data_IF_231838043189
#
_entry.id   IF_231838043189
#
_cell.length_a   1.000
_cell.length_b   1.000
_cell.length_c   1.000
_cell.angle_alpha   90.00
_cell.angle_beta   90.00
_cell.angle_gamma   90.00
#
_symmetry.space_group_name_H-M   'P 1'
#
loop_
_entity.id
_entity.type
_entity.pdbx_description
1 polymer ?
#
# COMPACT_ATOMS: atom_id res chain seq x y z
N UNK A 1 12.68 -30.44 16.18
CA UNK A 1 13.55 -29.45 15.97
C UNK A 1 13.35 -28.87 14.23
N UNK A 2 12.41 -28.16 13.94
CA UNK A 2 12.87 -28.00 12.30
C UNK A 2 13.37 -26.46 11.72
N UNK A 3 14.32 -26.74 11.08
CA UNK A 3 15.17 -25.84 10.69
C UNK A 3 14.94 -24.62 10.49
N UNK A 4 14.99 -23.40 10.98
CA UNK A 4 14.69 -22.23 10.91
C UNK A 4 14.74 -21.63 9.34
N UNK A 5 13.72 -21.52 8.68
CA UNK A 5 14.30 -20.74 7.00
C UNK A 5 14.49 -19.58 7.10
N UNK A 6 15.38 -18.99 6.20
CA UNK A 6 16.41 -18.00 6.12
C UNK A 6 14.85 -16.76 5.72
N UNK A 7 14.07 -17.21 5.30
CA UNK A 7 12.93 -15.87 5.28
C UNK A 7 11.66 -15.61 6.18
N UNK A 8 11.89 -16.32 7.25
CA UNK A 8 11.14 -16.13 8.68
C UNK A 8 11.65 -14.98 9.74
N UNK A 9 12.94 -15.00 9.31
CA UNK A 9 13.37 -13.38 9.91
C UNK A 9 13.45 -11.93 9.35
N UNK A 10 13.16 -11.83 7.95
CA UNK A 10 13.57 -10.69 6.76
C UNK A 10 12.19 -9.89 7.16
N UNK A 11 10.90 -10.29 7.08
CA UNK A 11 9.91 -9.78 7.43
C UNK A 11 9.19 -9.54 8.72
N UNK A 12 9.73 -10.34 9.90
CA UNK A 12 9.39 -10.29 11.19
C UNK A 12 9.59 -8.54 11.71
N UNK A 13 8.24 -8.01 12.22
CA UNK A 13 8.65 -6.76 13.40
C UNK A 13 8.24 -5.52 12.05
N UNK A 14 8.30 -5.78 10.83
CA UNK A 14 7.78 -4.97 9.54
C UNK A 14 6.53 -4.34 9.72
N UNK A 15 5.75 -3.26 9.57
CA UNK A 15 4.57 -2.68 9.27
C UNK A 15 4.43 -2.97 7.93
N UNK A 16 3.35 -3.13 7.56
CA UNK A 16 2.60 -3.23 5.82
C UNK A 16 3.08 -2.54 4.89
N UNK A 17 3.48 -0.82 5.49
CA UNK A 17 3.99 0.21 5.39
C UNK A 17 5.37 -0.51 4.73
N UNK A 18 5.92 -0.88 5.51
CA UNK A 18 7.20 -1.14 5.31
C UNK A 18 7.93 -2.29 4.21
N UNK A 19 6.85 -3.07 4.20
CA UNK A 19 6.96 -4.21 2.86
C UNK A 19 6.46 -3.28 1.78
N UNK A 20 5.40 -3.00 1.74
CA UNK A 20 5.08 -1.98 0.16
C UNK A 20 6.39 -1.27 -0.25
N UNK A 21 6.12 -0.72 0.50
CA UNK A 21 7.65 0.37 0.58
C UNK A 21 8.78 -0.38 -0.33
N UNK A 22 8.98 -1.20 0.50
CA UNK A 22 10.46 -2.51 0.16
C UNK A 22 9.97 -2.41 -1.51
N UNK A 23 8.73 -3.47 -1.78
CA UNK A 23 8.34 -3.48 -2.73
C UNK A 23 8.56 -2.70 -4.03
N UNK A 24 7.62 -1.52 -3.61
CA UNK A 24 7.73 -0.08 -4.37
C UNK A 24 8.99 0.06 -5.14
N UNK A 25 10.06 0.24 -3.98
CA UNK A 25 10.93 0.65 -4.56
C UNK A 25 12.03 -0.45 -5.28
N UNK A 26 12.04 -1.66 -4.97
CA UNK A 26 12.70 -2.91 -5.60
C UNK A 26 11.91 -2.68 -7.01
N UNK A 27 10.75 -2.96 -7.19
CA UNK A 27 9.75 -2.56 -8.31
C UNK A 27 10.51 -1.58 -9.31
N UNK A 28 10.45 -0.60 -8.64
CA UNK A 28 11.19 1.01 -9.18
C UNK A 28 9.55 1.81 -10.08
N UNK A 29 8.71 1.33 -8.85
CA UNK A 29 7.36 1.80 -9.20
C UNK A 29 7.73 3.50 -9.03
N UNK A 30 7.27 4.18 -9.91
CA UNK A 30 7.36 5.87 -9.70
C UNK A 30 5.82 6.67 -9.35
N UNK A 31 4.36 5.88 -9.95
CA UNK A 31 3.34 6.56 -9.82
C UNK A 31 2.43 4.97 -9.16
N UNK A 32 2.49 4.59 -8.01
CA UNK A 32 1.52 3.79 -7.45
C UNK A 32 0.67 4.28 -6.36
N UNK A 33 0.05 3.50 -5.90
CA UNK A 33 -1.61 3.47 -4.72
C UNK A 33 -1.61 2.13 -4.38
N UNK A 34 -1.15 2.21 -2.84
CA UNK A 34 -1.36 0.68 -1.51
C UNK A 34 -3.31 1.37 -1.40
N UNK A 35 -4.25 0.23 -1.32
CA UNK A 35 -4.78 -0.03 -0.56
C UNK A 35 -4.47 -0.63 0.97
N UNK A 36 -5.06 0.11 1.99
CA UNK A 36 -4.38 -0.79 2.89
C UNK A 36 -5.06 -0.31 4.64
N UNK A 37 -5.60 -1.43 4.70
CA UNK A 37 -6.56 -0.57 6.18
C UNK A 37 -5.75 -0.66 7.53
N UNK A 38 -4.24 -0.92 7.47
CA UNK A 38 -3.31 -0.26 8.71
C UNK A 38 -2.93 1.24 7.95
N UNK A 39 -3.31 1.83 8.56
CA UNK A 39 -2.33 3.37 8.44
C UNK A 39 -1.23 3.40 9.27
N UNK A 40 -1.20 2.14 10.20
CA UNK A 40 0.15 2.26 11.41
C UNK A 40 1.03 2.24 10.18
N UNK A 41 2.64 3.32 10.44
CA UNK A 41 3.86 3.34 9.81
C UNK A 41 3.38 4.01 8.70
N UNK A 42 2.68 4.75 8.36
CA UNK A 42 2.53 5.71 7.06
C UNK A 42 2.63 6.97 7.39
N UNK A 43 3.55 7.59 6.94
CA UNK A 43 4.05 8.91 7.20
C UNK A 43 2.97 9.46 6.65
N UNK A 44 3.05 10.93 7.25
CA UNK A 44 2.22 12.07 7.08
C UNK A 44 1.93 12.54 5.58
N UNK A 45 3.44 12.60 4.68
CA UNK A 45 3.73 12.91 3.57
C UNK A 45 3.67 11.54 2.65
N UNK A 46 2.73 10.34 3.08
CA UNK A 46 2.53 9.35 1.88
C UNK A 46 1.05 9.18 1.95
N UNK A 47 0.15 10.44 2.20
CA UNK A 47 -0.86 10.36 1.67
C UNK A 47 -1.25 10.44 0.81
N UNK A 48 0.03 10.97 -0.78
CA UNK A 48 -0.11 10.45 -2.17
C UNK A 48 -0.04 8.77 -2.36
N UNK A 49 0.18 7.97 -1.11
CA UNK A 49 0.30 6.53 -1.77
C UNK A 49 -0.46 5.86 -0.88
N UNK A 50 -1.34 5.96 0.04
CA UNK A 50 -2.34 5.27 0.56
C UNK A 50 -3.86 5.75 0.48
N UNK A 51 -4.80 5.06 -0.14
CA UNK A 51 -5.88 4.39 0.17
C UNK A 51 -6.55 3.84 1.25
N UNK A 52 -6.67 4.74 2.38
CA UNK A 52 -7.10 3.65 3.57
C UNK A 52 -8.64 2.93 3.73
N UNK A 53 -8.54 1.66 3.39
CA UNK A 53 -9.63 1.39 3.52
C UNK A 53 -10.36 0.66 4.69
N UNK A 54 -11.54 0.41 4.54
CA UNK A 54 -12.31 0.08 5.80
C UNK A 54 -11.99 -1.41 6.23
N UNK A 55 -11.72 -2.16 6.95
CA UNK A 55 -10.58 -3.38 7.26
C UNK A 55 -12.01 -4.66 6.47
N UNK A 56 -13.22 -4.47 7.13
CA UNK A 56 -14.47 -5.60 6.76
C UNK A 56 -14.93 -5.71 5.33
N UNK A 57 -14.93 -4.18 4.52
CA UNK A 57 -15.32 -4.26 2.94
C UNK A 57 -14.57 -3.94 2.21
N UNK A 58 -12.91 -3.13 2.56
CA UNK A 58 -12.13 -2.67 1.24
C UNK A 58 -12.87 -2.18 0.03
N UNK A 59 -12.35 -2.97 -0.80
CA UNK A 59 -13.37 -2.90 -2.10
C UNK A 59 -14.21 -2.50 -2.47
N UNK A 60 -15.19 -3.33 -1.98
CA UNK A 60 -16.69 -3.63 -0.95
C UNK A 60 -17.38 -2.02 -1.00
N UNK A 61 -16.27 -1.28 -0.03
CA UNK A 61 -17.01 0.15 0.44
C UNK A 61 -17.26 0.49 -0.96
N UNK A 62 -18.44 1.70 -1.53
CA UNK A 62 -18.60 2.47 -2.16
C UNK A 62 -17.46 3.80 -2.08
N UNK A 63 -17.36 3.95 -0.81
CA UNK A 63 -16.43 5.27 -0.94
C UNK A 63 -14.82 5.17 -1.16
N UNK A 64 -14.33 3.61 -0.80
CA UNK A 64 -13.28 3.24 -1.41
C UNK A 64 -12.86 3.12 -2.62
N UNK A 65 -14.16 2.55 -3.52
CA UNK A 65 -13.96 2.69 -5.17
C UNK A 65 -14.49 3.75 -6.06
N UNK A 66 -14.90 4.96 -4.90
CA UNK A 66 -15.01 6.32 -5.78
C UNK A 66 -13.47 6.68 -5.61
N UNK A 67 -12.68 6.75 -4.85
CA UNK A 67 -11.31 7.11 -4.20
C UNK A 67 -10.48 6.76 -4.92
N UNK A 68 -10.23 5.16 -5.58
CA UNK A 68 -10.07 4.40 -6.00
C UNK A 68 -9.76 5.02 -7.68
N UNK A 69 -11.23 5.03 -8.35
CA UNK A 69 -11.37 5.64 -9.28
C UNK A 69 -10.46 7.12 -9.24
N UNK A 70 -10.84 7.80 -8.86
CA UNK A 70 -10.49 9.85 -8.77
C UNK A 70 -8.74 8.96 -8.99
N UNK A 71 -8.00 8.18 -8.04
CA UNK A 71 -6.62 8.49 -7.95
C UNK A 71 -6.15 7.63 -9.18
N UNK A 72 -6.95 6.91 -10.13
CA UNK A 72 -6.49 6.02 -11.40
C UNK A 72 -6.38 6.90 -11.70
N UNK A 73 -7.79 7.72 -12.40
CA UNK A 73 -7.93 9.06 -13.36
C UNK A 73 -6.59 9.86 -13.11
N UNK A 74 -6.73 10.48 -12.01
CA UNK A 74 -5.16 11.23 -11.78
C UNK A 74 -3.98 11.16 -12.41
N UNK A 75 -4.07 9.60 -11.96
CA UNK A 75 -2.59 8.80 -12.55
C UNK A 75 -2.48 8.74 -13.95
N UNK A 76 -3.71 8.35 -14.65
CA UNK A 76 -3.92 8.12 -16.11
C UNK A 76 -4.15 9.19 -16.78
N UNK A 77 -4.42 10.48 -16.19
CA UNK A 77 -4.38 11.40 -16.95
C UNK A 77 -3.24 12.21 -17.15
N UNK A 78 -2.62 12.61 -18.25
CA UNK A 78 -1.09 13.12 -18.75
C UNK A 78 -1.33 14.40 -18.28
N UNK A 79 -0.48 14.71 -16.86
CA UNK A 79 -0.19 15.97 -16.55
C UNK A 79 0.53 16.82 -17.60
N UNK A 80 -0.11 17.66 -18.32
CA UNK A 80 0.33 18.37 -19.50
C UNK A 80 1.83 18.99 -19.53
#
# INVERSE_FOLDING_TARGET
MARGWADENQWDGKTRYDQICRYAARSQLRHWIALDDDVQGWAEGSAQQLIACVPDFGLGSPQTQAELQRRLEEMCSPHG
#
